data_IF_473406796361
#
_entry.id   IF_473406796361
#
_cell.length_a   1.000
_cell.length_b   1.000
_cell.length_c   1.000
_cell.angle_alpha   90.00
_cell.angle_beta   90.00
_cell.angle_gamma   90.00
#
_symmetry.space_group_name_H-M   'P 1'
#
loop_
_entity.id
_entity.type
_entity.pdbx_description
1 polymer ?
#
# COMPACT_ATOMS: atom_id res chain seq x y z
N UNK A 1 50.74 -64.17 30.19
CA UNK A 1 51.98 -64.02 31.03
C UNK A 1 51.77 -62.19 31.52
N UNK A 2 51.54 -61.39 32.93
CA UNK A 2 52.27 -60.34 33.34
C UNK A 2 51.30 -59.28 32.85
N UNK A 3 51.03 -58.09 33.65
CA UNK A 3 50.44 -58.27 35.26
C UNK A 3 50.03 -56.78 35.42
N UNK A 4 49.07 -57.30 36.29
CA UNK A 4 48.16 -56.10 37.32
C UNK A 4 49.32 -54.64 36.82
N UNK A 5 48.88 -53.07 37.40
CA UNK A 5 49.11 -52.38 37.82
C UNK A 5 47.61 -51.41 38.00
N UNK A 6 47.09 -51.27 39.15
CA UNK A 6 46.19 -50.30 39.65
C UNK A 6 46.87 -48.69 40.48
N UNK A 7 46.11 -47.85 39.28
CA UNK A 7 45.98 -46.54 40.43
C UNK A 7 45.09 -46.23 40.74
N UNK A 8 44.74 -45.77 41.97
CA UNK A 8 43.67 -44.99 42.90
C UNK A 8 43.89 -43.23 42.07
N UNK A 9 43.00 -43.43 41.68
CA UNK A 9 42.82 -41.44 42.08
C UNK A 9 41.71 -41.37 42.92
N UNK A 10 41.95 -40.45 43.82
CA UNK A 10 41.38 -39.53 44.52
C UNK A 10 40.15 -38.88 43.74
N UNK A 11 38.47 -38.48 44.53
CA UNK A 11 37.73 -37.85 43.79
C UNK A 11 38.11 -36.01 44.24
N UNK A 12 37.52 -35.24 42.91
CA UNK A 12 37.47 -34.48 43.13
C UNK A 12 35.85 -33.63 42.94
N UNK A 13 35.24 -33.61 43.95
CA UNK A 13 33.46 -32.92 43.43
C UNK A 13 33.77 -31.58 43.52
N UNK A 14 33.73 -31.27 41.79
CA UNK A 14 33.59 -29.97 41.82
C UNK A 14 32.50 -29.76 41.75
N UNK A 15 31.54 -28.61 42.56
CA UNK A 15 30.11 -27.91 42.45
C UNK A 15 30.28 -26.89 41.73
N UNK A 16 29.45 -27.78 40.16
CA UNK A 16 29.42 -26.06 39.33
C UNK A 16 28.31 -25.72 39.56
N UNK A 17 28.46 -24.22 40.43
CA UNK A 17 27.13 -23.56 40.53
C UNK A 17 26.69 -22.89 39.28
N UNK A 18 26.14 -23.54 38.14
CA UNK A 18 25.10 -23.12 37.58
C UNK A 18 24.60 -21.75 37.53
N UNK A 19 25.14 -20.50 37.55
CA UNK A 19 23.78 -19.63 37.28
C UNK A 19 23.15 -19.27 36.46
N UNK A 20 21.96 -19.46 36.48
CA UNK A 20 20.87 -19.00 35.31
C UNK A 20 20.60 -17.81 35.62
N UNK A 21 20.99 -16.90 34.43
CA UNK A 21 20.88 -15.69 34.29
C UNK A 21 19.49 -15.35 33.43
N UNK A 22 18.71 -15.58 34.15
CA UNK A 22 16.91 -15.42 33.76
C UNK A 22 17.15 -13.51 33.44
N UNK A 23 17.52 -13.89 32.08
CA UNK A 23 17.45 -12.68 31.27
C UNK A 23 16.13 -12.02 31.10
N UNK A 24 15.16 -11.65 31.95
CA UNK A 24 13.73 -11.09 31.42
C UNK A 24 13.86 -10.02 30.62
N UNK A 25 13.77 -10.14 29.36
CA UNK A 25 14.04 -8.97 28.09
C UNK A 25 12.45 -8.74 28.47
N UNK A 26 11.67 -7.58 29.03
CA UNK A 26 10.87 -6.83 28.83
C UNK A 26 10.64 -6.64 27.92
N UNK A 27 10.02 -7.33 26.82
CA UNK A 27 9.31 -7.63 25.28
C UNK A 27 8.43 -6.56 25.60
N UNK A 28 8.59 -5.31 25.38
CA UNK A 28 7.66 -3.54 25.12
C UNK A 28 6.62 -4.93 23.84
N UNK A 29 5.60 -4.85 24.26
CA UNK A 29 4.55 -5.92 23.32
C UNK A 29 4.32 -4.38 22.58
N UNK A 30 5.01 -4.49 21.11
CA UNK A 30 4.66 -3.30 19.96
C UNK A 30 3.19 -3.03 20.27
N UNK A 31 3.11 -2.42 20.20
CA UNK A 31 1.14 -1.73 20.10
C UNK A 31 1.01 -1.80 18.56
N UNK A 32 0.38 -2.67 18.06
CA UNK A 32 0.08 -3.32 16.67
C UNK A 32 -0.80 -1.77 16.33
N UNK A 33 -0.40 -0.65 15.52
CA UNK A 33 -1.09 0.23 15.25
C UNK A 33 -2.14 -0.05 14.26
N UNK A 34 -2.91 0.63 14.46
CA UNK A 34 -4.44 -0.02 13.61
C UNK A 34 -3.84 0.87 12.37
N UNK A 35 -3.98 -0.14 11.05
CA UNK A 35 -4.44 0.44 9.76
C UNK A 35 -5.08 1.60 9.86
N UNK A 36 -4.66 2.74 9.27
CA UNK A 36 -4.91 3.73 8.91
C UNK A 36 -6.36 4.22 7.66
N UNK A 37 -7.03 4.47 7.56
CA UNK A 37 -7.96 4.64 6.65
C UNK A 37 -7.51 5.40 5.21
N UNK A 38 -7.45 5.31 4.08
CA UNK A 38 -7.51 5.85 2.94
C UNK A 38 -8.30 6.39 2.14
N UNK A 39 -8.41 7.25 2.03
CA UNK A 39 -9.76 8.22 0.91
C UNK A 39 -8.50 8.70 -0.79
N UNK A 40 -8.88 7.94 -1.30
CA UNK A 40 -8.20 7.99 -3.26
C UNK A 40 -9.37 9.24 -3.93
N UNK A 41 -8.76 10.18 -4.34
CA UNK A 41 -9.45 11.50 -5.28
C UNK A 41 -9.15 11.57 -6.25
N UNK A 42 -9.89 11.59 -7.30
CA UNK A 42 -9.25 11.66 -8.74
C UNK A 42 -10.53 12.60 -9.27
N UNK A 43 -10.11 13.98 -9.60
CA UNK A 43 -10.45 14.34 -10.78
C UNK A 43 -10.78 14.27 -11.97
N UNK A 44 -11.41 14.55 -12.96
CA UNK A 44 -11.52 13.86 -13.88
C UNK A 44 -11.64 15.50 -14.71
N UNK A 45 -10.98 15.91 -16.09
CA UNK A 45 -10.58 16.88 -16.32
C UNK A 45 -10.17 18.16 -15.91
N UNK A 46 -9.34 17.97 -14.61
CA UNK A 46 -8.83 19.22 -13.92
C UNK A 46 -7.74 19.44 -13.84
N UNK A 47 -7.40 20.94 -14.29
CA UNK A 47 -6.09 21.56 -14.63
C UNK A 47 -5.59 22.15 -13.60
N UNK A 48 -4.07 21.30 -12.97
CA UNK A 48 -3.67 21.90 -11.89
C UNK A 48 -3.43 23.02 -11.53
N UNK A 49 -3.99 24.35 -12.84
CA UNK A 49 -4.09 25.68 -12.33
C UNK A 49 -5.23 26.59 -11.95
N UNK A 50 -6.39 25.53 -11.96
CA UNK A 50 -7.61 25.71 -10.99
C UNK A 50 -7.29 25.31 -9.69
N UNK A 51 -6.39 24.64 -8.77
CA UNK A 51 -6.22 24.39 -8.12
C UNK A 51 -5.09 25.76 -7.15
N UNK A 52 -5.81 26.41 -6.12
CA UNK A 52 -4.98 27.36 -5.80
C UNK A 52 -3.48 27.09 -5.21
N UNK A 53 -3.53 25.99 -4.64
CA UNK A 53 -2.26 25.61 -4.36
C UNK A 53 -1.08 25.78 -5.12
N UNK A 54 -1.11 25.49 -6.66
CA UNK A 54 -0.36 25.30 -7.57
C UNK A 54 -0.36 26.78 -7.92
N UNK A 55 -1.45 27.45 -8.24
CA UNK A 55 -1.69 28.83 -9.05
C UNK A 55 -3.02 29.69 -8.66
N UNK A 56 -2.87 30.89 -7.95
CA UNK A 56 -4.10 31.54 -7.20
C UNK A 56 -4.52 32.28 -8.47
N UNK A 57 -4.49 32.31 -9.81
CA UNK A 57 -4.72 33.25 -10.63
C UNK A 57 -6.16 32.80 -11.08
N UNK A 58 -6.73 31.76 -10.87
CA UNK A 58 -7.97 31.51 -11.74
C UNK A 58 -9.23 31.10 -10.49
N UNK A 59 -8.78 30.62 -9.25
CA UNK A 59 -9.83 30.72 -8.12
C UNK A 59 -9.35 30.32 -6.90
N UNK A 60 -10.00 29.73 -6.05
CA UNK A 60 -9.58 29.86 -4.44
C UNK A 60 -9.52 28.45 -4.47
N UNK A 61 -8.94 27.13 -4.11
CA UNK A 61 -9.48 26.22 -3.66
C UNK A 61 -9.01 25.58 -2.18
N UNK A 62 -9.86 26.40 -1.10
CA UNK A 62 -9.35 26.49 0.46
C UNK A 62 -9.27 25.01 0.99
N UNK A 63 -10.03 23.82 0.77
CA UNK A 63 -9.82 22.85 1.68
C UNK A 63 -9.06 21.72 0.53
N UNK A 64 -8.67 21.83 -0.72
CA UNK A 64 -7.72 21.24 -1.37
C UNK A 64 -6.20 21.81 -0.96
N UNK A 65 -6.06 23.49 -0.74
CA UNK A 65 -5.05 23.74 -0.08
C UNK A 65 -4.44 23.54 1.10
N UNK A 66 -5.79 23.04 2.05
CA UNK A 66 -5.49 22.62 3.17
C UNK A 66 -5.15 20.76 3.15
N UNK A 67 -4.97 20.15 2.20
CA UNK A 67 -4.16 19.11 2.02
C UNK A 67 -3.12 19.22 1.38
N UNK A 68 -3.05 20.25 0.94
CA UNK A 68 -1.06 20.53 0.20
C UNK A 68 -0.80 20.97 1.06
N UNK A 69 -0.87 22.20 2.52
CA UNK A 69 -0.33 22.74 3.59
C UNK A 69 -0.32 21.87 4.65
N UNK A 70 -1.35 21.03 5.18
CA UNK A 70 -1.13 19.48 6.00
C UNK A 70 -0.02 18.27 5.47
N UNK A 71 -0.09 18.07 4.43
CA UNK A 71 0.60 16.98 3.52
C UNK A 71 1.50 17.13 3.13
N UNK A 72 1.70 16.32 1.33
CA UNK A 72 2.77 16.61 1.03
C UNK A 72 1.93 17.44 -0.84
N UNK A 73 2.66 18.23 -1.35
CA UNK A 73 2.52 19.13 -3.02
C UNK A 73 3.68 18.46 -3.63
N UNK A 74 3.37 17.67 -4.86
CA UNK A 74 4.03 17.32 -5.83
C UNK A 74 3.83 18.31 -6.70
N UNK A 75 5.35 18.93 -7.36
CA UNK A 75 5.80 20.08 -8.11
C UNK A 75 5.68 19.27 -9.72
N UNK A 76 6.39 18.42 -9.83
CA UNK A 76 6.60 17.35 -10.83
C UNK A 76 5.97 16.24 -10.80
N UNK A 77 4.55 16.27 -11.42
CA UNK A 77 3.70 14.92 -11.61
C UNK A 77 3.14 14.92 -12.91
N UNK A 78 3.23 13.62 -13.43
CA UNK A 78 3.37 13.56 -14.97
C UNK A 78 2.00 12.35 -14.93
N UNK A 79 1.51 12.48 -15.85
CA UNK A 79 -0.27 11.81 -15.97
C UNK A 79 0.87 10.79 -17.40
N UNK A 80 0.69 9.37 -16.93
CA UNK A 80 1.06 8.30 -17.91
C UNK A 80 0.11 7.76 -19.22
N UNK A 81 -1.02 8.16 -19.25
CA UNK A 81 -2.22 8.50 -20.27
C UNK A 81 -3.25 9.49 -20.11
N UNK A 82 -3.04 10.75 -20.58
CA UNK A 82 -4.28 12.10 -20.21
C UNK A 82 -5.99 11.49 -20.63
N UNK A 83 -6.12 10.31 -21.37
CA UNK A 83 -7.65 10.12 -21.82
C UNK A 83 -8.30 9.55 -20.40
N UNK A 84 -9.28 9.59 -20.20
CA UNK A 84 -9.60 9.25 -18.72
C UNK A 84 -10.12 8.13 -18.72
N UNK A 85 -10.43 7.01 -19.35
CA UNK A 85 -10.52 5.57 -18.80
C UNK A 85 -9.27 4.99 -19.00
N UNK A 86 -8.32 5.39 -20.26
CA UNK A 86 -7.02 4.96 -19.70
C UNK A 86 -6.21 5.30 -18.82
N UNK A 87 -5.94 6.59 -17.99
CA UNK A 87 -5.68 7.13 -16.84
C UNK A 87 -6.05 6.61 -15.90
N UNK A 88 -7.45 5.85 -15.35
CA UNK A 88 -8.14 5.67 -14.45
C UNK A 88 -7.13 3.78 -14.59
N UNK A 89 -6.79 3.54 -15.80
CA UNK A 89 -6.37 1.89 -15.67
C UNK A 89 -4.85 2.13 -15.20
N UNK A 90 -4.16 2.70 -15.30
CA UNK A 90 -3.26 2.96 -15.01
C UNK A 90 -3.42 3.37 -13.62
N UNK A 91 -4.04 4.12 -12.74
CA UNK A 91 -3.87 4.32 -11.42
C UNK A 91 -4.35 3.05 -10.77
N UNK A 92 -5.77 2.27 -11.52
CA UNK A 92 -5.68 1.20 -10.37
C UNK A 92 -4.68 0.05 -10.60
N UNK A 93 -3.62 -0.22 -11.76
CA UNK A 93 -3.04 -1.31 -11.74
C UNK A 93 -1.61 -0.32 -11.45
N UNK A 94 -1.30 0.37 -11.44
CA UNK A 94 0.19 0.92 -11.55
C UNK A 94 0.97 0.58 -12.51
N UNK A 95 0.54 0.58 -13.71
CA UNK A 95 0.89 -0.04 -14.75
C UNK A 95 0.73 1.01 -16.22
N UNK A 96 1.67 1.71 -16.87
CA UNK A 96 1.22 2.27 -18.38
C UNK A 96 0.05 1.47 -18.91
N UNK A 97 -0.55 2.20 -20.15
CA UNK A 97 -1.88 1.69 -20.79
C UNK A 97 -1.45 0.90 -21.70
N UNK A 98 -0.06 0.96 -22.34
CA UNK A 98 0.30 -0.47 -23.58
C UNK A 98 0.54 -2.03 -22.62
N UNK A 99 0.60 -1.52 -21.17
CA UNK A 99 0.79 -2.48 -20.09
C UNK A 99 -0.22 -3.58 -19.38
N UNK A 100 -0.94 -2.71 -19.26
CA UNK A 100 -2.16 -2.90 -18.88
C UNK A 100 -3.10 -3.36 -19.87
N UNK A 101 -3.18 -3.07 -20.96
CA UNK A 101 -4.12 -2.86 -22.25
C UNK A 101 -4.86 -2.27 -22.75
N UNK A 102 -5.17 -1.37 -21.26
CA UNK A 102 -6.27 0.28 -21.73
C UNK A 102 -5.79 1.18 -22.60
N UNK A 103 -5.43 1.28 -23.68
CA UNK A 103 -5.06 2.04 -24.33
C UNK A 103 -5.72 3.76 -24.89
N UNK A 104 -7.46 3.65 -24.85
CA UNK A 104 -8.29 4.46 -25.65
C UNK A 104 -9.88 4.24 -24.47
N UNK A 105 -10.36 5.29 -25.39
CA UNK A 105 -11.80 5.45 -24.82
C UNK A 105 -12.77 4.59 -26.47
N UNK A 106 -12.27 3.72 -26.69
CA UNK A 106 -13.05 3.28 -27.62
C UNK A 106 -13.97 2.72 -27.69
N UNK A 107 -15.42 2.99 -28.54
CA UNK A 107 -16.66 2.32 -27.93
C UNK A 107 -16.80 0.47 -28.07
N UNK A 108 -17.04 -0.21 -26.98
CA UNK A 108 -16.67 -1.50 -26.43
C UNK A 108 -15.32 -1.81 -26.28
N UNK A 109 -14.48 -0.67 -25.88
CA UNK A 109 -13.39 -1.47 -25.23
C UNK A 109 -13.77 -1.31 -23.23
N UNK A 110 -12.98 -2.48 -22.81
CA UNK A 110 -13.08 -3.13 -21.87
C UNK A 110 -12.11 -3.27 -20.61
N UNK A 111 -11.55 -2.86 -19.68
CA UNK A 111 -10.69 -3.34 -19.09
C UNK A 111 -10.83 -4.92 -18.54
N UNK A 112 -9.68 -5.38 -18.26
CA UNK A 112 -9.51 -6.59 -18.19
C UNK A 112 -9.50 -6.69 -16.48
N UNK A 113 -10.25 -6.55 -15.83
CA UNK A 113 -10.77 -6.33 -14.32
C UNK A 113 -10.06 -7.76 -13.89
N UNK A 114 -9.50 -8.73 -14.38
CA UNK A 114 -8.86 -9.96 -13.73
C UNK A 114 -6.76 -9.61 -13.35
N UNK A 115 -7.08 -8.23 -13.57
CA UNK A 115 -5.40 -7.69 -13.58
C UNK A 115 -5.36 -7.59 -11.98
N UNK A 116 -4.25 -7.75 -11.34
CA UNK A 116 -3.88 -6.47 -10.13
C UNK A 116 -3.92 -5.27 -10.22
N UNK A 117 -4.70 -5.04 -8.94
CA UNK A 117 -5.26 -3.70 -8.67
C UNK A 117 -4.58 -3.43 -7.63
N UNK A 118 -5.05 -1.66 -7.17
CA UNK A 118 -4.23 -1.46 -5.60
C UNK A 118 -5.69 -1.53 -4.46
N UNK A 119 -6.89 -1.77 -5.17
CA UNK A 119 -7.79 -2.03 -4.40
C UNK A 119 -7.80 -3.65 -3.65
N UNK A 120 -7.72 -4.65 -4.66
CA UNK A 120 -7.35 -5.97 -4.45
C UNK A 120 -6.28 -6.14 -3.62
N UNK A 121 -5.39 -5.39 -3.52
CA UNK A 121 -4.06 -5.79 -2.32
C UNK A 121 -4.88 -5.23 -1.46
N UNK A 122 -5.57 -3.92 -1.10
CA UNK A 122 -5.88 -3.66 0.40
C UNK A 122 -6.91 -4.54 0.40
N UNK A 123 -8.12 -5.43 -0.12
CA UNK A 123 -9.07 -6.13 0.59
C UNK A 123 -7.92 -7.39 0.83
N UNK A 124 -7.35 -7.88 0.34
CA UNK A 124 -5.71 -9.12 0.50
C UNK A 124 -5.09 -8.39 2.03
N UNK A 125 -4.92 -6.95 2.38
CA UNK A 125 -4.62 -6.79 3.51
C UNK A 125 -5.79 -6.02 4.60
N UNK A 126 -7.04 -6.86 4.36
CA UNK A 126 -7.91 -6.86 5.13
C UNK A 126 -9.00 -5.32 5.25
N UNK A 127 -8.43 -4.59 4.33
CA UNK A 127 -9.17 -3.38 4.05
C UNK A 127 -10.83 -3.49 3.53
N UNK A 128 -11.55 -2.87 4.18
CA UNK A 128 -13.11 -2.67 3.12
C UNK A 128 -12.68 -1.68 1.94
N UNK A 129 -13.31 -1.80 0.46
CA UNK A 129 -12.82 -1.48 -0.56
C UNK A 129 -14.15 -0.44 -0.93
N UNK A 130 -14.58 0.57 -1.40
CA UNK A 130 -15.45 0.93 -2.18
C UNK A 130 -15.10 2.08 -3.29
N UNK A 131 -15.96 1.83 -4.64
CA UNK A 131 -15.77 3.03 -5.75
C UNK A 131 -16.91 3.70 -5.80
N UNK A 132 -16.73 5.09 -5.31
CA UNK A 132 -18.17 6.25 -6.18
C UNK A 132 -17.50 7.00 -7.42
N UNK A 133 -18.64 7.11 -8.17
CA UNK A 133 -18.63 8.26 -8.96
C UNK A 133 -18.35 7.50 -9.86
N UNK A 134 -17.38 8.29 -11.06
CA UNK A 134 -16.76 7.82 -12.35
C UNK A 134 -16.15 6.75 -12.48
N UNK A 135 -16.49 5.49 -13.71
CA UNK A 135 -15.88 4.49 -13.50
C UNK A 135 -14.99 4.28 -15.07
N UNK A 136 -15.67 4.49 -16.25
CA UNK A 136 -15.30 4.71 -17.21
C UNK A 136 -14.87 3.72 -17.87
N UNK A 137 -14.66 2.39 -17.38
CA UNK A 137 -13.55 1.26 -17.82
C UNK A 137 -14.56 0.43 -18.81
N UNK A 138 -15.83 0.41 -19.08
CA UNK A 138 -16.30 -0.42 -19.73
C UNK A 138 -16.86 -2.00 -19.07
N UNK A 139 -16.09 -2.31 -18.07
CA UNK A 139 -16.24 -3.33 -16.92
C UNK A 139 -17.08 -3.32 -15.99
N UNK A 140 -17.50 -3.95 -15.26
CA UNK A 140 -17.63 -3.63 -13.67
C UNK A 140 -16.83 -3.72 -12.71
N UNK A 141 -16.42 -2.99 -11.83
CA UNK A 141 -15.44 -2.67 -11.09
C UNK A 141 -15.04 -4.38 -10.04
N UNK A 142 -14.04 -4.52 -9.88
CA UNK A 142 -13.13 -5.21 -9.26
C UNK A 142 -12.26 -4.99 -8.51
N UNK A 143 -12.80 -5.93 -7.21
CA UNK A 143 -11.45 -5.42 -5.96
C UNK A 143 -12.42 -4.26 -4.96
N UNK A 144 -13.72 -4.13 -5.18
CA UNK A 144 -14.40 -3.63 -4.13
C UNK A 144 -15.28 -4.26 -3.61
N UNK A 145 -16.26 -3.76 -2.47
CA UNK A 145 -16.90 -4.11 -1.68
C UNK A 145 -18.33 -4.37 -1.79
N UNK A 146 -18.40 -3.01 -2.65
CA UNK A 146 -19.47 -2.13 -2.46
C UNK A 146 -19.00 -0.62 -3.89
N UNK A 147 -19.98 -0.24 -4.81
CA UNK A 147 -19.55 0.24 -5.74
C UNK A 147 -20.76 0.93 -6.07
N UNK A 148 -21.04 2.49 -6.22
CA UNK A 148 -21.50 3.02 -6.88
C UNK A 148 -21.25 4.36 -8.46
N UNK A 149 -21.91 3.77 -9.35
CA UNK A 149 -20.79 4.47 -10.45
C UNK A 149 -22.00 4.75 -11.19
N UNK A 150 -20.95 5.90 -12.02
CA UNK A 150 -21.84 6.70 -12.97
C UNK A 150 -21.07 5.87 -14.50
#
# INVERSE_FOLDING_TARGET
>A
MNKLTSILMYGLTGTVATASFSSCKNMKKEEVKKPMNIVYIMCDDHSFQTISAYDRRYMQTPNIDRIANEGVRFTNSFVANSLSGPSRACMLTGKHSHANGYTDNADGNMFDGSQQTFPKLLQQAGYQTAMIGKWHLGSEPTGFNHWDIL
#
